data_IF_439918711457
#
_entry.id   IF_439918711457
#
_cell.length_a   1.000
_cell.length_b   1.000
_cell.length_c   1.000
_cell.angle_alpha   90.00
_cell.angle_beta   90.00
_cell.angle_gamma   90.00
#
_symmetry.space_group_name_H-M   'P 1'
#
loop_
_entity.id
_entity.type
_entity.pdbx_description
1 polymer ?
#
# COMPACT_ATOMS: atom_id res chain seq x y z
N UNK A 1 13.54 26.19 -17.00
CA UNK A 1 14.77 26.25 -17.26
C UNK A 1 15.81 24.55 -17.70
N UNK A 2 16.94 24.70 -18.25
CA UNK A 2 16.91 23.75 -19.61
C UNK A 2 16.67 22.32 -19.12
N UNK A 3 17.02 22.17 -17.62
CA UNK A 3 16.78 20.63 -17.65
C UNK A 3 15.56 20.30 -16.90
N UNK A 4 14.16 20.99 -16.75
CA UNK A 4 13.33 20.86 -15.93
C UNK A 4 13.30 20.81 -14.28
N UNK A 5 12.49 21.44 -13.56
CA UNK A 5 12.67 21.37 -11.76
C UNK A 5 12.69 19.85 -11.70
N UNK A 6 13.98 19.32 -11.07
CA UNK A 6 13.92 18.30 -10.15
C UNK A 6 13.06 17.97 -9.20
N UNK A 7 11.86 16.61 -9.14
CA UNK A 7 11.17 16.77 -7.99
C UNK A 7 11.53 15.54 -7.46
N UNK A 8 11.75 15.27 -5.85
CA UNK A 8 11.62 14.23 -5.21
C UNK A 8 10.49 13.76 -4.49
N UNK A 9 9.96 12.87 -4.48
CA UNK A 9 8.85 12.75 -3.82
C UNK A 9 9.04 11.51 -2.82
N UNK A 10 9.09 11.68 -1.24
CA UNK A 10 9.19 11.04 -0.24
C UNK A 10 7.14 10.50 0.25
N UNK A 11 7.08 9.18 0.45
CA UNK A 11 5.76 8.45 0.66
C UNK A 11 6.38 8.05 2.05
N UNK A 12 5.81 8.59 3.29
CA UNK A 12 5.59 8.30 4.75
C UNK A 12 4.14 7.66 5.04
N UNK A 13 4.10 6.64 5.45
CA UNK A 13 3.18 5.95 6.38
C UNK A 13 2.66 6.57 7.65
N UNK A 14 1.47 6.97 7.45
CA UNK A 14 0.83 7.58 8.67
C UNK A 14 1.69 6.77 10.44
N UNK A 15 1.64 5.43 10.21
CA UNK A 15 2.12 4.75 11.50
C UNK A 15 3.52 4.10 11.21
N UNK A 16 4.19 4.91 10.77
CA UNK A 16 5.83 4.54 10.54
C UNK A 16 6.53 4.32 11.61
N UNK A 17 6.46 5.75 12.28
CA UNK A 17 6.83 6.25 14.06
C UNK A 17 6.00 6.87 14.30
N UNK A 18 5.63 7.19 15.46
CA UNK A 18 5.16 7.92 16.16
C UNK A 18 5.48 9.16 16.59
N UNK A 19 6.97 9.50 16.64
CA UNK A 19 7.67 10.70 16.90
C UNK A 19 8.51 11.31 15.38
N UNK A 20 8.87 10.47 14.76
CA UNK A 20 9.32 10.80 13.07
C UNK A 20 8.04 11.36 12.16
N UNK A 21 6.99 12.00 12.60
CA UNK A 21 5.86 12.66 11.91
C UNK A 21 6.59 13.08 10.73
N UNK A 22 5.42 13.28 9.68
CA UNK A 22 5.29 14.10 8.38
C UNK A 22 5.95 15.65 8.43
N UNK A 23 5.06 16.22 9.45
CA UNK A 23 5.59 18.04 9.93
C UNK A 23 6.70 17.43 10.64
N UNK A 24 7.68 16.58 11.33
CA UNK A 24 8.55 16.72 12.22
C UNK A 24 9.42 16.30 10.64
N UNK A 25 10.05 15.44 10.29
CA UNK A 25 10.67 14.97 9.07
C UNK A 25 10.68 16.41 7.81
N UNK A 26 9.56 17.03 7.85
CA UNK A 26 9.26 18.03 6.50
C UNK A 26 10.18 19.27 7.06
N UNK A 27 9.86 19.19 8.59
CA UNK A 27 10.79 20.26 9.04
C UNK A 27 12.27 20.44 8.96
N UNK A 28 12.57 19.44 9.52
CA UNK A 28 14.08 18.80 9.35
C UNK A 28 14.58 18.96 7.92
N UNK A 29 13.89 18.57 6.82
CA UNK A 29 14.75 18.59 5.60
C UNK A 29 14.17 20.33 5.16
N UNK A 30 13.54 20.60 5.69
CA UNK A 30 13.44 22.20 5.46
C UNK A 30 14.74 23.13 5.72
N UNK A 31 15.19 22.74 7.51
CA UNK A 31 16.55 23.22 7.75
C UNK A 31 17.34 22.77 7.29
N UNK A 32 17.67 21.10 7.07
CA UNK A 32 18.76 20.72 6.49
C UNK A 32 19.35 20.90 4.97
N UNK A 33 18.27 21.11 4.21
CA UNK A 33 18.06 21.59 2.75
C UNK A 33 18.67 23.29 2.93
N UNK A 34 18.49 23.95 3.68
CA UNK A 34 19.06 25.11 3.17
C UNK A 34 18.37 26.15 1.89
N UNK A 35 19.44 26.45 1.12
CA UNK A 35 19.32 26.65 -0.19
C UNK A 35 19.37 25.82 -1.57
N UNK A 36 18.86 24.33 -1.64
CA UNK A 36 19.27 23.47 -2.26
C UNK A 36 18.27 22.78 -2.87
N UNK A 37 16.86 22.39 -2.01
CA UNK A 37 15.19 22.55 -2.47
C UNK A 37 14.75 23.05 -1.40
N UNK A 38 13.66 23.48 -2.22
CA UNK A 38 12.34 23.41 -1.34
C UNK A 38 11.77 22.31 -0.81
N UNK A 39 10.61 22.29 0.24
CA UNK A 39 10.02 21.15 1.21
C UNK A 39 8.48 21.36 0.78
N UNK A 40 7.64 20.59 0.61
CA UNK A 40 6.15 20.94 0.58
C UNK A 40 5.73 19.65 1.17
N UNK A 41 4.88 19.76 2.62
CA UNK A 41 4.08 18.61 2.76
C UNK A 41 2.86 18.23 2.29
N UNK A 42 2.50 17.58 2.41
CA UNK A 42 0.79 16.79 1.02
C UNK A 42 0.44 15.83 2.41
N UNK A 43 -0.69 16.33 3.35
CA UNK A 43 -1.24 15.04 3.83
C UNK A 43 -2.72 14.70 3.14
N UNK A 44 -2.88 13.78 3.04
CA UNK A 44 -4.37 13.38 1.63
C UNK A 44 -5.31 13.40 3.10
N UNK A 45 -5.18 12.53 4.00
CA UNK A 45 -6.51 12.48 4.88
C UNK A 45 -7.16 11.23 4.35
N UNK A 46 -8.72 11.97 4.46
CA UNK A 46 -9.96 11.19 3.72
C UNK A 46 -10.00 11.17 2.81
N UNK A 47 -9.23 12.49 1.89
CA UNK A 47 -8.77 12.08 0.17
C UNK A 47 -8.54 10.61 -0.47
N UNK A 48 -7.68 9.74 0.39
CA UNK A 48 -7.51 8.60 0.42
C UNK A 48 -8.47 7.51 0.12
N UNK A 49 -9.40 7.08 0.74
CA UNK A 49 -10.44 6.87 1.19
C UNK A 49 -11.13 7.11 -0.98
N UNK A 50 -10.58 7.79 -1.57
CA UNK A 50 -11.16 7.72 -3.22
C UNK A 50 -12.90 8.62 -3.03
N UNK A 51 -13.72 9.37 -4.17
CA UNK A 51 -14.37 9.76 -4.39
C UNK A 51 -15.43 8.25 -5.08
N UNK A 52 -15.66 8.51 -6.34
CA UNK A 52 -16.59 7.26 -6.94
C UNK A 52 -15.57 6.02 -6.92
N UNK A 53 -15.59 4.81 -7.01
CA UNK A 53 -15.25 3.76 -6.72
C UNK A 53 -15.08 3.33 -8.20
N UNK A 54 -13.88 3.05 -8.44
CA UNK A 54 -12.92 2.61 -10.31
C UNK A 54 -13.35 1.55 -11.20
N UNK A 55 -13.43 1.53 -11.94
CA UNK A 55 -14.37 0.67 -12.45
C UNK A 55 -13.81 -1.49 -12.36
N UNK A 56 -12.48 -1.08 -11.56
CA UNK A 56 -11.86 -2.03 -11.03
C UNK A 56 -12.60 -2.32 -9.64
N UNK A 57 -12.99 -1.75 -8.85
CA UNK A 57 -13.18 -1.97 -7.53
C UNK A 57 -15.06 -2.37 -7.76
N UNK A 58 -15.72 -1.90 -9.03
CA UNK A 58 -16.96 -2.18 -9.17
C UNK A 58 -16.91 -3.10 -9.65
N UNK A 59 -16.31 -4.06 -10.75
CA UNK A 59 -16.48 -5.36 -10.71
C UNK A 59 -15.71 -6.35 -10.37
N UNK A 60 -14.52 -6.05 -9.46
CA UNK A 60 -13.93 -6.88 -8.02
C UNK A 60 -15.49 -6.86 -7.20
N UNK A 61 -15.78 -5.72 -6.34
CA UNK A 61 -17.06 -6.11 -5.54
C UNK A 61 -18.33 -6.87 -6.33
N UNK A 62 -18.47 -7.02 -7.47
CA UNK A 62 -19.80 -7.84 -8.28
C UNK A 62 -19.25 -9.30 -8.62
N UNK A 63 -17.91 -9.64 -8.09
CA UNK A 63 -17.27 -10.80 -8.64
C UNK A 63 -17.61 -11.34 -7.15
N UNK A 64 -16.93 -10.51 -6.27
CA UNK A 64 -17.13 -11.14 -4.76
C UNK A 64 -18.60 -11.36 -4.27
N UNK A 65 -19.51 -10.63 -4.57
CA UNK A 65 -20.98 -10.58 -4.27
C UNK A 65 -21.60 -12.01 -5.14
N UNK A 66 -21.05 -12.56 -5.91
CA UNK A 66 -21.81 -13.50 -6.52
C UNK A 66 -21.32 -14.26 -6.01
N UNK A 67 -20.11 -14.35 -5.62
CA UNK A 67 -19.14 -15.76 -5.15
C UNK A 67 -20.11 -15.91 -3.62
N UNK A 68 -20.21 -14.59 -2.69
CA UNK A 68 -20.69 -14.62 -1.73
C UNK A 68 -22.17 -15.43 -1.94
N UNK A 69 -22.78 -15.16 -2.83
CA UNK A 69 -24.15 -15.74 -2.90
C UNK A 69 -24.07 -17.30 -3.18
N UNK A 70 -23.29 -17.64 -4.33
CA UNK A 70 -23.17 -18.93 -4.84
C UNK A 70 -22.56 -19.81 -3.37
N UNK A 71 -22.47 -19.30 -2.89
CA UNK A 71 -21.55 -20.33 -1.28
C UNK A 71 -22.56 -20.41 -0.47
N UNK A 72 -23.64 -19.29 -0.61
CA UNK A 72 -25.14 -19.58 0.75
C UNK A 72 -25.63 -20.46 0.00
N UNK A 73 -25.93 -20.15 -1.34
CA UNK A 73 -26.99 -20.99 -1.99
C UNK A 73 -25.84 -22.70 -2.42
N UNK A 74 -25.03 -23.17 -2.44
CA UNK A 74 -24.50 -24.30 -1.86
C UNK A 74 -24.62 -25.12 -0.75
N UNK A 75 -24.08 -23.89 0.25
CA UNK A 75 -25.18 -24.69 1.51
C UNK A 75 -26.32 -24.87 1.96
N UNK A 76 -26.75 -23.87 1.63
CA UNK A 76 -28.24 -24.24 1.66
C UNK A 76 -29.51 -25.11 1.07
N UNK A 77 -28.67 -25.71 -0.03
CA UNK A 77 -28.76 -26.71 -0.32
C UNK A 77 -28.50 -28.19 -0.48
N UNK A 78 -27.48 -28.32 0.79
CA UNK A 78 -27.44 -29.30 1.38
C UNK A 78 -28.23 -29.95 2.54
N UNK A 79 -29.04 -30.37 2.93
CA UNK A 79 -30.15 -30.32 4.17
C UNK A 79 -29.08 -31.23 5.26
N UNK A 80 -28.04 -31.80 4.85
CA UNK A 80 -27.27 -32.85 5.61
C UNK A 80 -26.19 -32.33 6.34
N UNK A 81 -25.91 -30.91 5.72
CA UNK A 81 -24.75 -30.04 6.19
C UNK A 81 -25.59 -28.57 6.89
N UNK A 82 -26.96 -29.04 7.56
CA UNK A 82 -27.55 -28.21 9.05
C UNK A 82 -26.54 -28.24 10.17
N UNK A 83 -26.13 -29.56 10.36
CA UNK A 83 -25.02 -29.43 11.63
C UNK A 83 -23.89 -28.37 11.52
N UNK A 84 -24.49 -27.37 12.47
CA UNK A 84 -23.39 -26.49 12.72
C UNK A 84 -21.90 -26.15 12.85
N UNK A 85 -21.47 -27.65 12.85
CA UNK A 85 -20.12 -27.96 12.90
C UNK A 85 -19.71 -28.23 10.78
N UNK A 86 -20.60 -28.19 10.21
CA UNK A 86 -20.49 -28.08 8.44
C UNK A 86 -20.73 -26.49 8.06
N UNK A 87 -21.61 -25.99 8.12
CA UNK A 87 -21.63 -24.36 7.72
C UNK A 87 -20.31 -23.39 8.52
N UNK A 88 -18.96 -23.74 8.02
CA UNK A 88 -18.26 -23.03 8.29
C UNK A 88 -18.15 -21.68 7.61
N UNK A 89 -18.34 -20.15 9.03
CA UNK A 89 -18.05 -18.88 8.50
C UNK A 89 -16.64 -18.85 7.50
N UNK A 90 -16.68 -18.17 6.62
CA UNK A 90 -15.78 -18.50 5.55
C UNK A 90 -15.68 -16.12 5.39
N UNK A 91 -14.06 -16.06 5.09
CA UNK A 91 -13.65 -14.50 4.52
C UNK A 91 -13.18 -15.00 3.00
N UNK A 92 -13.96 -14.34 2.23
CA UNK A 92 -13.91 -14.33 0.49
C UNK A 92 -12.71 -13.30 0.32
N UNK A 93 -11.48 -13.47 -0.55
CA UNK A 93 -10.80 -12.84 -0.92
C UNK A 93 -10.01 -13.09 -2.10
N UNK A 94 -9.01 -12.58 -2.62
CA UNK A 94 -8.51 -12.55 -3.59
C UNK A 94 -7.04 -13.33 -3.43
N UNK A 95 -6.95 -14.08 -3.99
CA UNK A 95 -5.36 -15.20 -3.85
C UNK A 95 -4.91 -15.32 -5.57
N UNK A 96 -3.69 -15.13 -6.10
CA UNK A 96 -2.64 -15.25 -6.94
C UNK A 96 -3.53 -14.79 -8.26
N UNK A 97 -4.81 -14.14 -7.99
CA UNK A 97 -5.87 -13.41 -9.11
C UNK A 97 -7.15 -14.46 -9.29
N UNK A 98 -7.19 -15.34 -8.60
CA UNK A 98 -8.99 -16.11 -7.71
C UNK A 98 -8.98 -15.72 -6.84
N UNK A 99 -10.61 -15.54 -6.88
CA UNK A 99 -11.73 -15.23 -5.71
C UNK A 99 -11.52 -16.85 -5.39
N UNK A 100 -11.07 -16.49 -3.56
CA UNK A 100 -10.63 -17.85 -2.82
C UNK A 100 -11.58 -17.81 -1.40
N UNK A 101 -11.94 -18.71 -0.49
CA UNK A 101 -12.86 -19.27 0.34
C UNK A 101 -11.97 -19.56 1.43
N UNK A 102 -11.31 -18.60 2.41
CA UNK A 102 -10.83 -19.06 3.81
C UNK A 102 -11.78 -19.49 4.80
N UNK A 103 -11.54 -20.43 5.49
CA UNK A 103 -12.58 -20.29 6.53
C UNK A 103 -11.97 -19.61 7.84
N UNK A 104 -13.11 -18.73 8.31
CA UNK A 104 -12.80 -17.36 9.65
C UNK A 104 -12.24 -17.69 10.13
N UNK A 105 -12.42 -18.95 10.96
CA UNK A 105 -11.57 -19.68 12.34
C UNK A 105 -9.89 -19.35 12.01
N UNK A 106 -9.48 -19.61 10.79
CA UNK A 106 -8.17 -19.47 9.98
C UNK A 106 -7.56 -18.13 10.26
N UNK A 107 -8.61 -17.33 9.58
CA UNK A 107 -8.15 -15.53 9.65
C UNK A 107 -7.12 -14.80 10.97
N UNK A 108 -7.74 -14.85 11.99
CA UNK A 108 -6.64 -14.82 13.43
C UNK A 108 -4.90 -15.56 13.43
N UNK A 109 -4.85 -16.51 12.50
CA UNK A 109 -3.68 -17.16 12.55
C UNK A 109 -3.03 -16.83 11.22
N UNK A 110 -3.46 -15.96 10.81
CA UNK A 110 -3.17 -15.18 9.45
C UNK A 110 -2.52 -13.63 9.64
N UNK A 111 -2.73 -13.52 10.50
CA UNK A 111 -3.11 -11.87 10.91
C UNK A 111 -2.06 -11.31 12.24
N UNK A 112 -1.23 -10.53 12.39
CA UNK A 112 -0.73 -9.84 13.67
C UNK A 112 -1.60 -8.77 14.34
N UNK A 113 -2.50 -9.31 15.10
CA UNK A 113 -3.79 -8.66 15.44
C UNK A 113 -3.19 -7.40 16.26
N UNK A 114 -2.22 -7.08 16.75
CA UNK A 114 -1.56 -5.83 17.74
C UNK A 114 -1.26 -4.82 16.23
N UNK A 115 -0.76 -4.98 14.90
CA UNK A 115 -0.20 -4.04 13.69
C UNK A 115 -1.58 -4.51 12.98
N UNK A 116 -3.06 -5.25 13.08
CA UNK A 116 -3.83 -5.27 12.26
C UNK A 116 -3.56 -5.72 10.88
N UNK A 117 -2.59 -6.35 10.93
CA UNK A 117 -2.10 -6.15 9.05
C UNK A 117 -1.89 -8.04 8.63
N UNK A 118 -2.10 -8.37 7.71
CA UNK A 118 -1.28 -10.20 7.86
C UNK A 118 0.27 -10.37 8.02
N UNK A 119 0.39 -11.44 8.23
CA UNK A 119 1.54 -11.83 9.11
C UNK A 119 2.75 -12.05 7.98
N UNK A 120 2.17 -12.30 6.61
CA UNK A 120 2.83 -12.50 5.26
C UNK A 120 2.59 -11.34 4.68
N UNK A 121 3.65 -10.28 4.30
CA UNK A 121 3.33 -8.99 3.68
C UNK A 121 4.15 -9.11 2.19
N UNK A 122 3.65 -9.84 1.22
CA UNK A 122 4.32 -10.00 -0.11
C UNK A 122 4.70 -9.51 -0.88
N UNK A 123 3.89 -7.97 -0.29
CA UNK A 123 4.70 -6.67 -1.07
C UNK A 123 5.86 -5.89 -0.60
N UNK A 124 6.60 -6.49 0.23
CA UNK A 124 7.96 -6.49 0.91
C UNK A 124 8.89 -6.66 -0.30
N UNK A 125 8.98 -7.91 -0.82
CA UNK A 125 9.19 -8.31 -1.85
C UNK A 125 9.33 -7.19 -2.88
N UNK A 126 8.98 -6.79 -3.12
CA UNK A 126 8.95 -5.50 -4.25
C UNK A 126 10.25 -4.76 -4.20
N UNK A 127 10.56 -4.30 -2.42
CA UNK A 127 10.99 -3.17 -2.09
C UNK A 127 12.34 -2.71 -3.06
N UNK A 128 13.38 -3.95 -3.10
CA UNK A 128 14.65 -4.11 -3.69
C UNK A 128 14.20 -3.60 -5.42
N UNK A 129 13.15 -3.92 -6.04
CA UNK A 129 12.40 -3.74 -7.29
C UNK A 129 12.77 -2.00 -7.07
N UNK A 130 11.93 -1.50 -6.09
CA UNK A 130 11.32 -0.47 -5.88
C UNK A 130 12.33 0.61 -6.27
N UNK A 131 13.49 0.16 -5.32
CA UNK A 131 15.35 1.15 -4.52
C UNK A 131 15.88 0.72 -6.12
N UNK A 132 15.63 -0.01 -6.75
CA UNK A 132 16.23 -0.17 -8.12
C UNK A 132 15.54 1.35 -8.81
N UNK A 133 14.69 1.16 -9.25
CA UNK A 133 13.64 2.06 -10.16
C UNK A 133 13.86 3.72 -9.05
N UNK A 134 13.77 3.54 -8.45
CA UNK A 134 13.97 5.09 -7.83
C UNK A 134 15.94 5.35 -7.69
N UNK A 135 16.42 4.45 -8.36
CA UNK A 135 18.22 5.18 -8.37
C UNK A 135 17.57 6.24 -9.93
N UNK A 136 18.78 7.17 -9.26
CA UNK A 136 18.67 8.51 -10.31
C UNK A 136 19.08 7.68 -11.73
N UNK A 137 18.80 8.33 -12.64
CA UNK A 137 19.58 7.76 -13.95
C UNK A 137 21.20 7.79 -14.30
N UNK A 138 21.70 6.79 -15.10
CA UNK A 138 23.06 7.64 -15.03
C UNK A 138 23.86 8.34 -14.96
N UNK A 139 25.23 8.63 -14.84
CA UNK A 139 25.52 10.08 -14.60
C UNK A 139 25.10 11.41 -13.81
N UNK A 140 24.35 10.84 -13.27
CA UNK A 140 23.75 11.70 -11.84
C UNK A 140 24.57 12.74 -11.07
N UNK A 141 25.67 11.40 -10.73
CA UNK A 141 26.66 11.58 -9.66
C UNK A 141 27.40 12.51 -10.08
N UNK A 142 28.01 12.27 -11.26
CA UNK A 142 29.19 12.79 -12.19
C UNK A 142 28.63 13.94 -12.18
N UNK A 143 27.46 14.45 -13.05
CA UNK A 143 27.00 16.01 -12.78
C UNK A 143 27.10 16.96 -11.88
N UNK A 144 26.47 16.03 -10.18
CA UNK A 144 27.06 17.18 -9.20
C UNK A 144 28.06 17.01 -8.40
N UNK A 145 28.61 16.30 -9.09
CA UNK A 145 30.85 16.57 -8.68
C UNK A 145 30.74 17.63 -9.73
N UNK A 146 30.43 17.83 -10.71
CA UNK A 146 30.94 19.71 -11.40
C UNK A 146 30.09 20.40 -11.30
N UNK A 147 29.30 20.39 -11.25
CA UNK A 147 28.83 21.49 -10.20
C UNK A 147 29.17 22.43 -8.64
N UNK A 148 30.10 21.36 -8.02
CA UNK A 148 30.62 22.52 -6.93
C UNK A 148 32.04 22.78 -7.14
N UNK A 149 32.01 22.63 -8.36
CA UNK A 149 33.57 23.37 -8.86
C UNK A 149 33.06 24.65 -9.00
N UNK A 150 33.22 25.73 -7.85
CA UNK A 150 33.23 26.77 -7.63
C UNK A 150 32.79 28.11 -8.04
N UNK A 151 32.35 29.06 -7.72
CA UNK A 151 33.03 30.69 -8.09
C UNK A 151 33.52 31.38 -6.80
N UNK A 152 34.34 31.68 -6.39
CA UNK A 152 35.54 32.94 -5.82
C UNK A 152 35.02 32.31 -4.66
#
# INVERSE_FOLDING_TARGET
FQQGKRLGLMIRNEAANSFYTTSFISALFEEEGGDLFEVRQSILGHLQQGGNPSPFDRILAARLAWEAVRRIEEVASRPEARRFSDVGAVCLGIQEGDVNATPLYRIPRLMDEVHQRPLEQWWMELRPLARMLAQPGPGFFEQSALGQADPS
#
